data_IF_077384756023
#
_entry.id   IF_077384756023
#
_cell.length_a   1.000
_cell.length_b   1.000
_cell.length_c   1.000
_cell.angle_alpha   90.00
_cell.angle_beta   90.00
_cell.angle_gamma   90.00
#
_symmetry.space_group_name_H-M   'P 1'
#
loop_
_entity.id
_entity.type
_entity.pdbx_description
1 polymer ?
#
# COMPACT_ATOMS: atom_id res chain seq x y z
N UNK A 1 15.96 12.28 9.24
CA UNK A 1 17.39 12.09 7.73
C UNK A 1 16.72 10.42 7.42
N UNK A 2 17.25 10.04 8.48
CA UNK A 2 17.63 8.08 8.11
C UNK A 2 16.44 7.60 7.86
N UNK A 3 15.38 7.72 8.59
CA UNK A 3 13.91 7.23 7.79
C UNK A 3 13.42 7.55 6.64
N UNK A 4 13.41 9.32 6.48
CA UNK A 4 13.15 9.70 5.20
C UNK A 4 14.09 9.11 4.05
N UNK A 5 15.01 8.70 4.24
CA UNK A 5 16.44 8.07 2.82
C UNK A 5 15.43 7.08 2.89
N UNK A 6 15.53 5.88 3.69
CA UNK A 6 14.82 4.89 3.84
C UNK A 6 13.22 4.92 3.22
N UNK A 7 12.72 5.57 3.15
CA UNK A 7 11.30 5.96 2.34
C UNK A 7 11.37 6.11 0.81
N UNK A 8 12.54 7.75 0.80
CA UNK A 8 12.59 7.57 -0.76
C UNK A 8 13.23 6.46 -1.41
N UNK A 9 14.27 5.48 -0.95
CA UNK A 9 14.76 3.83 -1.66
C UNK A 9 13.43 3.34 -1.73
N UNK A 10 12.95 3.01 -0.85
CA UNK A 10 11.93 1.73 -1.05
C UNK A 10 10.84 2.62 -1.79
N UNK A 11 10.71 3.72 -2.27
CA UNK A 11 9.79 3.94 -3.27
C UNK A 11 10.12 3.69 -4.61
N UNK A 12 10.98 4.03 -4.77
CA UNK A 12 12.34 3.72 -5.79
C UNK A 12 12.05 2.18 -5.95
N UNK A 13 12.79 1.67 -5.00
CA UNK A 13 12.36 -0.54 -5.52
C UNK A 13 10.64 -0.27 -5.67
N UNK A 14 9.86 -0.04 -5.15
CA UNK A 14 8.50 -0.13 -5.53
C UNK A 14 7.93 0.09 -6.57
N UNK A 15 8.34 1.13 -7.01
CA UNK A 15 8.64 1.79 -8.44
C UNK A 15 9.42 0.93 -9.70
N UNK A 16 10.60 0.36 -8.94
CA UNK A 16 11.25 -0.36 -9.92
C UNK A 16 10.34 -2.07 -10.26
N UNK A 17 10.18 -2.59 -9.09
CA UNK A 17 9.36 -3.83 -9.22
C UNK A 17 8.02 -3.98 -9.82
N UNK A 18 7.06 -2.68 -9.96
CA UNK A 18 5.92 -2.27 -10.77
C UNK A 18 6.16 -2.50 -12.55
N UNK A 19 7.22 -2.54 -12.61
CA UNK A 19 7.84 -2.65 -14.05
C UNK A 19 8.22 -3.72 -14.48
N UNK A 20 7.90 -4.62 -13.27
CA UNK A 20 7.89 -6.25 -13.54
C UNK A 20 6.99 -6.89 -13.55
N UNK A 21 6.02 -6.73 -14.15
CA UNK A 21 4.39 -6.68 -14.81
C UNK A 21 4.55 -8.23 -15.41
N UNK A 22 3.85 -8.80 -15.44
CA UNK A 22 3.27 -10.20 -16.33
C UNK A 22 2.03 -9.65 -17.12
N UNK A 23 1.74 -10.30 -18.30
CA UNK A 23 0.88 -10.33 -19.43
C UNK A 23 -0.54 -9.44 -18.88
N UNK A 24 -0.60 -10.05 -17.20
CA UNK A 24 -2.11 -9.72 -16.84
C UNK A 24 -3.15 -10.70 -17.11
N UNK A 25 -2.75 -12.04 -17.24
CA UNK A 25 -3.94 -12.89 -17.62
C UNK A 25 -4.51 -13.70 -17.01
N UNK A 26 -4.60 -13.34 -15.60
CA UNK A 26 -4.84 -14.61 -14.80
C UNK A 26 -5.83 -13.33 -13.72
N UNK A 27 -6.87 -14.26 -13.58
CA UNK A 27 -8.20 -13.75 -12.93
C UNK A 27 -7.72 -14.03 -11.31
N UNK A 28 -8.23 -13.28 -10.17
CA UNK A 28 -7.90 -13.24 -9.01
C UNK A 28 -8.91 -15.04 -8.89
N UNK A 29 -10.01 -15.39 -9.39
CA UNK A 29 -10.36 -16.28 -9.73
C UNK A 29 -9.41 -17.71 -9.89
N UNK A 30 -8.19 -17.34 -10.87
CA UNK A 30 -7.25 -18.41 -10.60
C UNK A 30 -6.62 -18.27 -9.82
N UNK A 31 -6.49 -17.55 -8.82
CA UNK A 31 -5.35 -17.71 -7.49
C UNK A 31 -5.79 -19.14 -6.90
N UNK A 32 -3.64 -19.51 -6.12
CA UNK A 32 -3.60 -20.55 -5.86
C UNK A 32 -3.06 -20.45 -4.04
N UNK A 33 -2.92 -21.34 -3.46
CA UNK A 33 -2.66 -20.97 -2.14
C UNK A 33 -1.06 -20.31 -2.30
N UNK A 34 -0.43 -20.60 -3.21
CA UNK A 34 1.42 -19.61 -3.27
C UNK A 34 1.08 -18.58 -3.81
N UNK A 35 0.08 -17.94 -3.95
CA UNK A 35 0.09 -16.89 -4.61
C UNK A 35 -0.36 -15.72 -3.33
N UNK A 36 -1.29 -16.68 -2.69
CA UNK A 36 -2.27 -15.76 -1.30
C UNK A 36 -1.05 -15.65 -0.57
N UNK A 37 -0.11 -16.84 -0.14
CA UNK A 37 0.99 -16.89 1.04
C UNK A 37 1.92 -15.99 0.44
N UNK A 38 2.45 -16.01 -0.80
CA UNK A 38 3.14 -14.88 -1.24
C UNK A 38 2.34 -13.44 -0.92
N UNK A 39 1.02 -13.18 -1.40
CA UNK A 39 0.49 -11.86 -0.74
C UNK A 39 0.63 -11.45 0.49
N UNK A 40 0.15 -12.55 1.42
CA UNK A 40 0.34 -12.91 2.75
C UNK A 40 1.58 -11.88 3.51
N UNK A 41 2.61 -12.52 3.33
CA UNK A 41 4.26 -12.26 3.20
C UNK A 41 4.43 -10.85 3.18
N UNK A 42 4.82 -10.50 1.59
CA UNK A 42 4.61 -9.04 1.15
C UNK A 42 3.73 -7.92 2.21
N UNK A 43 2.44 -8.17 2.22
CA UNK A 43 1.44 -7.53 3.16
C UNK A 43 2.22 -7.21 4.50
N UNK A 44 2.85 -8.92 5.58
CA UNK A 44 3.69 -8.43 6.48
C UNK A 44 4.74 -7.45 6.26
N UNK A 45 5.86 -7.80 5.42
CA UNK A 45 7.10 -7.11 5.36
C UNK A 45 6.59 -5.20 4.66
N UNK A 46 5.45 -5.21 4.48
CA UNK A 46 5.10 -3.84 4.27
C UNK A 46 4.68 -3.02 5.46
N UNK A 47 4.74 -3.59 6.94
CA UNK A 47 5.33 -2.90 8.12
C UNK A 47 6.52 -2.08 7.87
N UNK A 48 7.81 -1.73 6.71
CA UNK A 48 8.83 -1.11 7.07
C UNK A 48 8.20 -0.22 6.37
N UNK A 49 9.01 1.25 7.07
CA UNK A 49 8.26 2.15 6.76
C UNK A 49 8.92 2.68 5.69
N UNK A 50 8.13 3.41 4.31
CA UNK A 50 8.67 3.48 3.20
C UNK A 50 8.00 2.46 2.40
N UNK A 51 7.97 1.58 2.33
CA UNK A 51 6.49 0.45 1.97
C UNK A 51 5.70 0.83 1.52
N UNK A 52 5.17 1.29 0.47
CA UNK A 52 4.07 1.17 0.02
C UNK A 52 3.16 -0.04 0.17
N UNK A 53 2.50 -0.37 1.10
CA UNK A 53 1.52 -1.47 1.21
C UNK A 53 0.95 -1.78 -0.16
N UNK A 54 0.25 -0.56 -0.62
CA UNK A 54 -0.62 -0.76 -1.56
C UNK A 54 -0.02 -1.24 -2.97
N UNK A 55 0.84 -0.35 -3.40
CA UNK A 55 2.10 -0.94 -4.24
C UNK A 55 3.05 -2.12 -4.43
N UNK A 56 3.22 -2.54 -2.55
CA UNK A 56 4.00 -3.90 -2.55
C UNK A 56 3.39 -4.89 -3.01
N UNK A 57 2.19 -4.72 -2.18
CA UNK A 57 1.14 -5.95 -2.37
C UNK A 57 0.42 -5.87 -4.03
N UNK A 58 0.34 -4.75 -4.54
CA UNK A 58 -0.36 -4.93 -6.11
C UNK A 58 0.99 -5.43 -6.97
N UNK A 59 2.28 -4.81 -6.69
CA UNK A 59 3.73 -5.60 -7.65
C UNK A 59 3.27 -6.88 -7.52
N UNK A 60 3.38 -7.44 -5.78
CA UNK A 60 3.79 -8.99 -5.70
C UNK A 60 2.29 -9.76 -7.31
N UNK A 61 0.90 -9.02 -6.77
CA UNK A 61 -0.41 -9.68 -7.42
C UNK A 61 0.32 -9.36 -8.91
N UNK A 62 0.83 -8.55 -9.50
CA UNK A 62 0.97 -8.20 -11.13
C UNK A 62 2.41 -9.24 -11.19
N UNK A 63 3.09 -9.42 -10.54
CA UNK A 63 4.52 -10.74 -10.92
C UNK A 63 3.78 -12.35 -10.62
N UNK A 64 2.77 -12.03 -9.95
CA UNK A 64 1.91 -13.27 -9.99
C UNK A 64 0.73 -13.64 -11.34
N UNK A 65 1.36 -12.56 -12.19
CA UNK A 65 0.41 -12.52 -13.61
C UNK A 65 -1.15 -12.07 -13.43
N UNK A 66 -1.67 -11.75 -12.13
CA UNK A 66 -3.01 -10.95 -12.38
C UNK A 66 -3.59 -9.93 -13.12
N UNK A 67 -4.85 -9.99 -13.64
CA UNK A 67 -5.14 -8.66 -14.16
C UNK A 67 -5.18 -7.04 -13.54
N UNK A 68 -4.56 -6.09 -13.55
CA UNK A 68 -4.06 -4.85 -13.07
C UNK A 68 -5.44 -4.32 -12.02
N UNK A 69 -6.35 -4.44 -12.61
CA UNK A 69 -8.15 -3.52 -12.11
C UNK A 69 -8.22 -4.72 -10.94
N UNK A 70 -8.44 -6.36 -10.79
CA UNK A 70 -8.27 -7.29 -9.89
C UNK A 70 -7.50 -6.93 -8.43
N UNK A 71 -6.01 -6.92 -9.52
CA UNK A 71 -4.92 -7.29 -8.42
C UNK A 71 -4.79 -5.66 -7.82
N UNK A 72 -5.45 -4.75 -8.24
CA UNK A 72 -5.79 -2.94 -7.46
C UNK A 72 -6.35 -2.91 -6.36
N UNK A 73 -8.13 -3.48 -7.00
CA UNK A 73 -9.18 -4.00 -5.51
C UNK A 73 -8.42 -5.51 -4.85
N UNK A 74 -7.49 -6.19 -4.81
CA UNK A 74 -7.24 -6.88 -3.75
C UNK A 74 -6.30 -6.41 -3.05
N UNK A 75 -5.12 -5.39 -3.67
CA UNK A 75 -4.07 -4.91 -2.49
C UNK A 75 -4.51 -3.93 -1.50
N UNK A 76 -5.92 -3.43 -1.80
CA UNK A 76 -6.61 -2.77 -0.84
C UNK A 76 -7.45 -3.76 0.15
N UNK A 77 -8.21 -4.61 -0.51
CA UNK A 77 -8.86 -5.30 0.83
C UNK A 77 -8.02 -5.95 1.86
N UNK A 78 -6.76 -6.42 1.59
CA UNK A 78 -6.13 -7.35 2.30
C UNK A 78 -5.59 -6.39 3.43
N UNK A 79 -5.34 -4.89 2.87
CA UNK A 79 -5.07 -3.86 3.91
C UNK A 79 -6.10 -4.04 5.31
N UNK A 80 -7.58 -4.47 5.08
CA UNK A 80 -8.37 -4.80 6.17
C UNK A 80 -7.85 -5.58 7.57
N UNK A 81 -7.84 -7.20 7.21
CA UNK A 81 -7.44 -7.96 7.83
C UNK A 81 -6.06 -7.89 8.58
N UNK A 82 -5.20 -6.98 8.10
CA UNK A 82 -3.93 -6.55 8.40
C UNK A 82 -3.53 -5.32 9.44
N UNK A 83 -4.55 -4.38 9.33
CA UNK A 83 -4.95 -3.22 9.90
C UNK A 83 -5.90 -3.64 11.47
N UNK A 84 -6.86 -4.69 11.21
CA UNK A 84 -7.28 -5.67 12.39
C UNK A 84 -6.44 -6.00 12.93
N UNK A 85 -6.14 -7.04 12.60
CA UNK A 85 -4.33 -7.39 13.37
C UNK A 85 -3.61 -6.64 13.91
N UNK A 86 -3.13 -5.51 13.40
CA UNK A 86 -2.33 -4.27 13.63
C UNK A 86 -3.27 -3.87 15.53
N UNK A 87 -4.67 -3.89 15.35
CA UNK A 87 -5.16 -3.19 16.21
C UNK A 87 -5.68 -4.20 17.31
N UNK A 88 -5.58 -5.37 16.93
CA UNK A 88 -5.77 -6.38 17.99
C UNK A 88 -4.61 -6.50 18.51
N UNK A 89 -3.22 -6.60 18.19
CA UNK A 89 -1.65 -6.89 18.85
C UNK A 89 -0.92 -5.50 19.34
N UNK A 90 -1.92 -4.16 19.19
CA UNK A 90 -1.37 -2.70 19.70
C UNK A 90 -2.14 -2.60 21.35
N UNK A 91 -1.42 -3.41 22.35
CA UNK A 91 -1.98 -3.24 23.63
C UNK A 91 -0.93 -1.81 24.41
N UNK A 92 -0.49 -1.41 24.00
CA UNK A 92 1.07 -1.12 24.75
C UNK A 92 0.88 0.83 24.24
N UNK A 93 0.01 1.43 23.33
CA UNK A 93 -0.56 2.63 23.47
C UNK A 93 -1.47 2.68 24.31
N UNK A 94 -1.54 3.73 25.38
CA UNK A 94 -2.43 4.19 25.83
C UNK A 94 -3.64 5.05 25.10
N UNK A 95 -4.66 4.23 24.69
CA UNK A 95 -5.89 4.97 24.11
C UNK A 95 -6.11 6.19 24.78
N UNK A 96 -5.46 6.53 26.18
CA UNK A 96 -5.77 7.23 27.21
C UNK A 96 -5.31 8.60 27.10
N UNK A 97 -5.18 8.83 26.20
CA UNK A 97 -4.63 10.64 25.97
C UNK A 97 -5.70 11.59 24.86
N UNK A 98 -6.26 10.47 24.11
CA UNK A 98 -7.59 10.80 23.07
C UNK A 98 -8.53 11.01 23.50
N UNK A 99 -9.62 12.51 23.76
CA UNK A 99 -10.68 11.97 24.11
C UNK A 99 -11.59 11.16 23.23
N UNK A 100 -12.95 10.64 23.72
CA UNK A 100 -13.46 9.97 22.82
C UNK A 100 -14.09 9.91 21.75
N UNK A 101 -14.61 11.44 22.08
CA UNK A 101 -15.72 12.37 21.04
C UNK A 101 -14.41 12.70 19.87
N UNK A 102 -12.87 12.69 19.85
CA UNK A 102 -12.24 13.41 18.98
C UNK A 102 -11.88 11.95 18.09
N UNK A 103 -11.85 10.55 19.01
CA UNK A 103 -11.34 9.31 18.12
C UNK A 103 -12.48 9.36 17.59
N UNK A 104 -13.86 9.04 18.01
CA UNK A 104 -15.36 8.59 16.84
C UNK A 104 -14.93 9.95 15.83
N UNK A 105 -14.83 11.50 15.24
CA UNK A 105 -15.04 12.12 14.64
C UNK A 105 -13.18 11.64 13.67
N UNK A 106 -12.18 11.64 14.38
CA UNK A 106 -10.99 11.76 13.67
C UNK A 106 -11.39 10.07 12.57
N UNK A 107 -12.01 8.58 13.10
CA UNK A 107 -12.63 7.35 12.45
C UNK A 107 -13.53 8.19 11.49
N UNK A 108 -14.96 8.47 11.50
CA UNK A 108 -15.82 9.14 10.79
C UNK A 108 -15.27 9.65 9.98
N UNK A 109 -14.02 10.87 9.99
CA UNK A 109 -13.55 11.49 8.98
C UNK A 109 -13.04 10.62 7.87
N UNK A 110 -12.07 9.55 8.54
CA UNK A 110 -11.20 9.04 7.78
C UNK A 110 -11.90 7.86 7.06
N UNK A 111 -13.04 7.57 7.41
CA UNK A 111 -13.99 6.98 6.96
C UNK A 111 -14.42 7.35 5.74
N UNK A 112 -15.52 8.47 5.79
CA UNK A 112 -16.19 9.00 4.58
C UNK A 112 -15.10 9.36 3.51
N UNK A 113 -14.01 10.22 4.08
CA UNK A 113 -12.57 10.50 3.36
C UNK A 113 -12.24 9.03 2.19
N UNK A 114 -12.03 7.98 3.33
CA UNK A 114 -11.44 7.06 2.22
C UNK A 114 -12.51 6.56 1.14
N UNK A 115 -13.92 6.05 1.80
CA UNK A 115 -14.72 5.97 1.39
C UNK A 115 -15.08 6.68 -0.46
N UNK A 116 -15.16 8.10 -0.04
CA UNK A 116 -15.60 8.70 -0.85
C UNK A 116 -14.45 8.97 -2.40
N UNK A 117 -12.88 8.86 -1.97
CA UNK A 117 -11.96 8.93 -2.82
C UNK A 117 -11.63 7.50 -3.01
N UNK A 118 -12.04 6.34 -2.80
CA UNK A 118 -11.35 5.28 -3.47
C UNK A 118 -12.09 4.95 -4.36
N UNK A 119 -13.21 5.27 -5.19
CA UNK A 119 -13.35 5.15 -6.61
C UNK A 119 -12.67 5.68 -7.56
N UNK A 120 -12.68 6.86 -7.42
CA UNK A 120 -11.88 8.32 -7.97
C UNK A 120 -10.25 8.22 -7.43
N UNK A 121 -9.49 6.78 -7.26
CA UNK A 121 -7.99 6.72 -7.01
C UNK A 121 -7.71 5.58 -7.79
N UNK A 122 -8.63 4.47 -7.52
CA UNK A 122 -9.13 3.53 -8.51
C UNK A 122 -8.98 3.98 -10.36
N UNK A 123 -9.76 4.45 -10.43
CA UNK A 123 -9.96 5.33 -11.87
C UNK A 123 -8.82 6.06 -11.89
N UNK A 124 -8.08 6.45 -11.43
CA UNK A 124 -6.97 7.52 -11.31
C UNK A 124 -5.97 6.18 -11.82
N UNK A 125 -5.84 5.23 -10.95
CA UNK A 125 -4.54 4.82 -10.73
C UNK A 125 -4.55 3.59 -11.87
N UNK A 126 -5.80 3.66 -12.48
CA UNK A 126 -5.61 3.01 -13.96
C UNK A 126 -5.08 3.80 -15.23
N UNK A 127 -4.74 4.60 -15.07
CA UNK A 127 -4.44 6.77 -16.09
C UNK A 127 -3.25 6.47 -15.62
N UNK A 128 -2.68 6.58 -14.71
CA UNK A 128 -1.42 6.91 -14.26
C UNK A 128 -0.38 5.45 -14.82
N UNK A 129 1.15 5.84 -14.78
CA UNK A 129 2.00 4.60 -14.95
C UNK A 129 2.56 5.30 -13.22
N UNK A 130 1.80 4.26 -13.05
CA UNK A 130 2.27 4.26 -11.05
C UNK A 130 3.86 3.82 -11.11
N UNK A 131 4.31 2.72 -12.05
CA UNK A 131 5.92 2.46 -11.28
C UNK A 131 6.65 4.16 -11.87
N UNK A 132 6.43 4.98 -12.74
CA UNK A 132 6.90 6.47 -12.78
C UNK A 132 6.25 7.28 -11.67
N UNK A 133 5.48 7.18 -10.85
CA UNK A 133 4.64 7.76 -9.86
C UNK A 133 5.92 7.29 -9.05
N UNK A 134 5.90 6.03 -8.32
CA UNK A 134 6.49 5.74 -7.14
C UNK A 134 7.80 6.38 -7.24
N UNK A 135 8.77 6.13 -8.65
CA UNK A 135 10.07 6.27 -9.01
C UNK A 135 10.30 8.14 -8.79
N UNK A 136 9.45 8.80 -9.10
CA UNK A 136 9.41 9.99 -9.04
C UNK A 136 9.46 10.45 -7.69
N UNK A 137 7.99 10.04 -7.09
CA UNK A 137 8.07 10.72 -5.76
C UNK A 137 9.40 10.21 -4.57
N UNK A 138 9.70 8.94 -5.07
CA UNK A 138 11.22 8.60 -4.54
C UNK A 138 12.59 9.51 -4.55
N UNK A 139 12.32 9.85 -5.47
CA UNK A 139 13.71 10.81 -6.07
C UNK A 139 13.54 12.35 -5.55
N UNK A 140 12.52 12.45 -5.64
CA UNK A 140 12.26 14.05 -4.89
C UNK A 140 12.61 14.12 -3.20
N UNK A 141 11.67 13.29 -3.08
CA UNK A 141 12.25 12.26 -1.23
C UNK A 141 13.67 12.37 -0.87
N UNK A 142 14.17 11.95 -1.74
CA UNK A 142 15.74 11.57 -1.76
C UNK A 142 16.60 13.25 -1.73
N UNK A 143 16.00 14.05 -2.66
CA UNK A 143 16.38 15.46 -3.45
C UNK A 143 16.11 16.41 -1.74
N UNK A 144 14.53 16.09 -1.49
CA UNK A 144 14.52 17.22 -0.05
C UNK A 144 15.60 16.78 0.79
N UNK A 145 16.19 15.42 0.99
CA UNK A 145 16.77 15.43 2.35
C UNK A 145 18.08 15.83 1.91
N UNK A 146 18.29 15.74 0.89
CA UNK A 146 19.83 16.16 0.67
C UNK A 146 20.25 17.82 0.32
N UNK A 147 18.82 18.51 0.31
CA UNK A 147 18.57 19.89 0.74
C UNK A 147 18.53 20.58 2.15
N UNK A 148 18.13 19.78 2.87
CA UNK A 148 17.56 19.75 4.09
C UNK A 148 18.00 19.06 5.18
#
# INVERSE_FOLDING_TARGET
MQATVLIGALLILTGLLLRIRGTGARSIHDMNALDMIILGLVQGFSILPGISRSGTTLAALLMRNLKQDEALAISFIISVPAALGALALNHSHSLAEMPLASACLAILASFVAGYMTMDLLIAYAKKVNFSAFCITMGLLTLLAVAIF
#
